data_IF_609132308238
#
_entry.id   IF_609132308238
#
_cell.length_a   1.000
_cell.length_b   1.000
_cell.length_c   1.000
_cell.angle_alpha   90.00
_cell.angle_beta   90.00
_cell.angle_gamma   90.00
#
_symmetry.space_group_name_H-M   'P 1'
#
loop_
_entity.id
_entity.type
_entity.pdbx_description
1 polymer ?
#
# COMPACT_ATOMS: atom_id res chain seq x y z
N UNK A 1 -16.97 -18.80 -9.28
CA UNK A 1 -16.45 -18.83 -8.21
C UNK A 1 -16.38 -16.99 -7.37
N UNK A 2 -17.24 -16.58 -6.41
CA UNK A 2 -17.43 -15.41 -6.42
C UNK A 2 -15.58 -14.84 -6.06
N UNK A 3 -15.34 -13.56 -6.65
CA UNK A 3 -13.87 -13.42 -6.37
C UNK A 3 -13.54 -12.89 -4.90
N UNK A 4 -12.77 -13.66 -4.21
CA UNK A 4 -12.54 -13.54 -2.55
C UNK A 4 -11.83 -12.00 -2.19
N UNK A 5 -12.08 -11.35 -1.32
CA UNK A 5 -11.92 -10.05 -1.17
C UNK A 5 -10.80 -10.00 -1.13
N UNK A 6 -10.18 -8.54 -1.46
CA UNK A 6 -8.40 -8.89 -1.72
C UNK A 6 -7.92 -8.86 -0.46
N UNK A 7 -8.56 -8.63 0.59
CA UNK A 7 -7.94 -8.37 2.11
C UNK A 7 -7.79 -10.40 2.83
N UNK A 8 -9.02 -10.86 2.22
CA UNK A 8 -9.06 -12.34 2.92
C UNK A 8 -8.14 -13.27 2.46
N UNK A 9 -7.67 -12.95 1.03
CA UNK A 9 -6.68 -14.06 -0.45
C UNK A 9 -5.51 -13.78 0.82
N UNK A 10 -5.20 -12.42 0.91
CA UNK A 10 -4.17 -12.24 1.70
C UNK A 10 -3.73 -12.51 2.37
N UNK A 11 -4.67 -12.55 3.80
CA UNK A 11 -4.87 -12.70 4.92
C UNK A 11 -5.01 -14.94 5.18
N UNK A 12 -5.25 -15.28 4.19
CA UNK A 12 -5.14 -16.85 3.73
C UNK A 12 -3.98 -16.97 3.32
N UNK A 13 -3.09 -16.64 2.51
CA UNK A 13 -1.96 -16.39 2.10
C UNK A 13 -0.61 -16.99 3.06
N UNK A 14 -0.85 -15.90 4.40
CA UNK A 14 0.29 -15.67 5.31
C UNK A 14 -0.13 -16.84 6.46
N UNK A 15 -1.56 -16.72 6.36
CA UNK A 15 -1.49 -18.38 7.22
C UNK A 15 -1.29 -19.90 6.76
N UNK A 16 -0.48 -19.64 5.37
CA UNK A 16 -0.94 -21.03 4.67
C UNK A 16 -1.78 -21.23 3.92
N UNK A 17 -3.07 -21.17 4.29
CA UNK A 17 -4.75 -21.33 4.00
C UNK A 17 -4.53 -21.21 2.16
N UNK A 18 -5.61 -22.24 1.93
CA UNK A 18 -5.24 -22.28 0.17
C UNK A 18 -5.91 -20.80 -0.21
N UNK A 19 -5.68 -20.81 -1.11
CA UNK A 19 -6.26 -19.48 -2.28
C UNK A 19 -6.09 -19.91 -3.60
N UNK A 20 -7.30 -18.86 -4.29
CA UNK A 20 -7.52 -18.94 -5.52
C UNK A 20 -6.14 -18.51 -6.47
N UNK A 21 -5.47 -17.87 -5.88
CA UNK A 21 -4.61 -16.95 -6.38
C UNK A 21 -3.29 -16.50 -5.43
N UNK A 22 -1.99 -16.69 -5.53
CA UNK A 22 -0.80 -15.64 -5.14
C UNK A 22 -1.42 -13.92 -5.12
N UNK A 23 -1.41 -13.36 -3.92
CA UNK A 23 -1.92 -12.24 -4.20
C UNK A 23 -0.64 -11.22 -4.15
N UNK A 24 -0.56 -10.66 -5.29
CA UNK A 24 0.43 -9.44 -5.88
C UNK A 24 0.24 -7.73 -4.71
N UNK A 25 1.27 -7.83 -3.97
CA UNK A 25 0.96 -6.31 -3.48
C UNK A 25 2.50 -5.85 -2.72
N UNK A 26 2.46 -5.06 -2.15
CA UNK A 26 3.92 -4.43 -1.55
C UNK A 26 3.83 -4.38 0.35
N UNK A 27 4.69 -5.08 1.10
CA UNK A 27 4.39 -5.04 2.14
C UNK A 27 5.54 -3.80 2.94
N UNK A 28 6.35 -3.63 1.70
CA UNK A 28 7.42 -2.73 2.21
C UNK A 28 7.14 -0.78 1.48
N UNK A 29 7.67 -0.51 1.78
CA UNK A 29 7.46 1.21 1.24
C UNK A 29 6.86 1.59 -0.15
N UNK A 30 5.70 2.26 -0.51
CA UNK A 30 5.36 2.07 -1.55
C UNK A 30 5.66 3.66 -2.32
N UNK A 31 6.02 4.44 -1.82
CA UNK A 31 6.07 5.63 -2.32
C UNK A 31 7.12 5.75 -3.40
N UNK A 32 6.49 6.46 -4.61
CA UNK A 32 7.72 6.66 -5.76
C UNK A 32 7.79 7.83 -6.31
N UNK A 33 8.27 8.79 -7.52
CA UNK A 33 8.59 9.83 -7.39
C UNK A 33 7.16 10.17 -8.57
N UNK A 34 6.66 9.48 -9.03
CA UNK A 34 5.67 8.98 -10.35
C UNK A 34 4.10 9.10 -9.35
N UNK A 35 4.21 8.24 -8.14
CA UNK A 35 3.09 8.48 -7.60
C UNK A 35 2.90 9.52 -6.73
N UNK A 36 4.09 9.84 -6.56
CA UNK A 36 3.98 10.99 -5.90
C UNK A 36 2.87 12.79 -6.65
N UNK A 37 4.01 12.67 -8.02
CA UNK A 37 3.16 13.47 -8.99
C UNK A 37 1.89 13.09 -9.48
N UNK A 38 1.39 12.07 -9.47
CA UNK A 38 0.21 11.50 -9.55
C UNK A 38 -1.30 11.80 -8.49
N UNK A 39 -0.29 11.82 -7.16
CA UNK A 39 -1.00 11.84 -6.05
C UNK A 39 -1.31 13.56 -6.06
N UNK A 40 -0.45 14.00 -6.11
CA UNK A 40 -0.23 15.36 -5.79
C UNK A 40 0.30 15.76 -3.91
N UNK A 41 0.90 14.28 -3.74
CA UNK A 41 1.62 14.54 -2.50
C UNK A 41 2.56 13.82 -2.11
N UNK A 42 3.86 15.11 -2.20
CA UNK A 42 5.33 14.62 -2.31
C UNK A 42 5.47 14.66 -0.43
N UNK A 43 6.99 13.98 -0.17
CA UNK A 43 8.16 13.95 0.55
C UNK A 43 8.66 14.83 0.15
N UNK A 44 8.82 15.73 1.29
CA UNK A 44 8.50 15.33 2.55
C UNK A 44 7.68 15.59 3.07
N UNK A 45 6.21 16.49 2.83
CA UNK A 45 5.14 16.67 3.06
C UNK A 45 4.39 15.17 3.59
N UNK A 46 4.33 14.00 2.75
CA UNK A 46 3.57 13.50 3.25
C UNK A 46 4.36 12.53 4.33
N UNK A 47 5.28 12.60 4.83
CA UNK A 47 5.84 12.27 5.44
C UNK A 47 4.89 12.72 7.29
N UNK A 48 4.89 13.91 7.08
CA UNK A 48 3.89 14.48 8.37
C UNK A 48 2.61 14.61 7.66
N UNK A 49 1.78 14.90 7.37
CA UNK A 49 0.58 15.45 6.80
C UNK A 49 -0.03 14.06 6.54
N UNK A 50 -1.07 13.80 7.55
CA UNK A 50 -1.92 12.59 7.32
C UNK A 50 -2.84 12.56 5.85
N UNK A 51 -3.55 13.68 5.53
CA UNK A 51 -4.26 13.39 4.12
C UNK A 51 -2.98 13.36 3.07
N UNK A 52 -1.43 13.99 3.29
CA UNK A 52 -1.38 13.31 1.91
C UNK A 52 -0.36 12.36 2.22
N UNK A 53 -0.51 11.74 3.22
CA UNK A 53 0.42 9.93 3.35
C UNK A 53 -0.68 8.93 3.23
N UNK A 54 -2.05 9.37 3.28
CA UNK A 54 -3.10 8.67 2.56
C UNK A 54 -3.22 8.43 0.73
N UNK A 55 -3.09 10.09 0.63
CA UNK A 55 -3.33 10.38 -0.86
C UNK A 55 -2.21 9.46 -1.23
N UNK A 56 -0.69 9.95 -1.28
CA UNK A 56 -0.08 8.86 -1.65
C UNK A 56 0.23 7.42 -1.31
N UNK A 57 -0.42 6.95 -0.33
CA UNK A 57 -0.12 5.21 -0.23
C UNK A 57 -1.72 4.72 -0.93
N UNK A 58 -2.68 5.62 -1.19
CA UNK A 58 -3.96 4.80 -2.11
C UNK A 58 -3.49 5.03 -3.52
N UNK A 59 -2.74 6.01 -4.16
CA UNK A 59 -2.18 5.81 -5.34
C UNK A 59 -1.32 4.88 -5.50
N UNK A 60 -0.51 4.10 -4.76
CA UNK A 60 0.11 2.99 -5.03
C UNK A 60 -0.90 1.67 -5.64
N UNK A 61 -2.27 1.89 -4.90
CA UNK A 61 -2.96 0.93 -5.19
C UNK A 61 -3.78 1.09 -6.01
N UNK A 62 -4.12 2.41 -6.74
CA UNK A 62 -5.14 2.50 -7.39
C UNK A 62 -4.41 3.10 -9.13
N UNK A 63 -3.31 3.34 -9.09
CA UNK A 63 -2.79 3.41 -10.16
C UNK A 63 -1.88 2.31 -10.61
N UNK A 64 -1.51 1.20 -9.24
CA UNK A 64 -0.72 -0.21 -10.38
C UNK A 64 -0.97 -0.95 -10.39
N UNK A 65 -2.25 -1.04 -9.34
CA UNK A 65 -3.34 -2.37 -8.87
C UNK A 65 -2.58 -3.42 -8.24
N UNK A 66 -1.66 -2.92 -7.59
CA UNK A 66 -1.30 -3.77 -6.17
C UNK A 66 -2.34 -4.02 -5.21
N UNK A 67 -2.73 -5.48 -4.85
CA UNK A 67 -3.83 -5.82 -3.92
C UNK A 67 -3.67 -5.04 -2.61
N UNK A 68 -3.29 -4.36 -2.11
CA UNK A 68 -3.17 -3.62 -0.57
C UNK A 68 -2.59 -2.08 -0.94
N UNK A 69 -2.85 -1.52 0.55
CA UNK A 69 -2.22 0.01 0.47
C UNK A 69 -1.25 -0.26 1.54
N UNK A 70 -0.23 -0.05 1.66
CA UNK A 70 0.22 0.56 2.52
C UNK A 70 1.16 2.04 2.87
N UNK A 71 1.37 1.89 4.31
CA UNK A 71 1.80 3.74 5.02
C UNK A 71 2.29 2.88 6.20
N UNK A 72 3.66 3.90 6.73
CA UNK A 72 4.07 5.00 6.31
C UNK A 72 5.13 5.00 5.24
N UNK A 73 6.28 5.62 5.22
CA UNK A 73 7.39 5.45 3.53
C UNK A 73 8.63 5.18 4.52
N UNK A 74 8.81 5.59 5.98
CA UNK A 74 10.58 5.46 6.34
C UNK A 74 9.99 4.68 7.68
N UNK A 75 11.45 4.24 8.16
CA UNK A 75 11.51 3.05 9.12
C UNK A 75 11.50 4.30 10.95
N UNK A 76 11.61 5.57 11.31
CA UNK A 76 12.05 6.54 11.60
C UNK A 76 10.56 6.99 12.61
N UNK A 77 9.50 6.87 12.40
CA UNK A 77 7.88 7.12 12.96
C UNK A 77 8.22 6.89 14.44
N UNK A 78 9.08 5.62 14.63
CA UNK A 78 9.17 5.11 16.66
C UNK A 78 10.35 5.95 17.13
N UNK A 79 11.57 6.38 16.18
CA UNK A 79 12.30 6.37 16.78
C UNK A 79 13.21 7.61 16.62
N UNK A 80 11.88 8.55 16.22
CA UNK A 80 12.12 10.14 16.06
C UNK A 80 12.18 10.29 17.71
#
# INVERSE_FOLDING_TARGET
>A
MADPDLRDRFLNTLKGKAVDKVPALSVTQTGTVELMKESGAAWPEAHFDAEKMASLALSAHTFTGLEAVRYPFCLTVLSE
#
